data_IF_810270417029
#
_entry.id   IF_810270417029
#
_cell.length_a   1.000
_cell.length_b   1.000
_cell.length_c   1.000
_cell.angle_alpha   90.00
_cell.angle_beta   90.00
_cell.angle_gamma   90.00
#
_symmetry.space_group_name_H-M   'P 1'
#
loop_
_entity.id
_entity.type
_entity.pdbx_description
1 polymer ?
#
# COMPACT_ATOMS: atom_id res chain seq x y z
N UNK A 1 -33.31 0.51 -37.07
CA UNK A 1 -33.46 -0.09 -35.23
C UNK A 1 -33.21 -1.05 -34.99
N UNK A 2 -33.27 -2.26 -35.38
CA UNK A 2 -33.66 -3.72 -35.20
C UNK A 2 -31.67 -3.95 -35.13
N UNK A 3 -31.50 -3.66 -36.40
CA UNK A 3 -29.71 -4.19 -36.74
C UNK A 3 -28.78 -3.53 -36.19
N UNK A 4 -29.00 -1.57 -35.48
CA UNK A 4 -28.55 -0.91 -34.72
C UNK A 4 -27.90 -1.91 -32.90
N UNK A 5 -29.45 -1.88 -32.88
CA UNK A 5 -29.85 -2.70 -31.44
C UNK A 5 -28.75 -4.17 -31.19
N UNK A 6 -28.72 -4.88 -32.33
CA UNK A 6 -28.15 -6.57 -32.34
C UNK A 6 -26.56 -5.74 -32.12
N UNK A 7 -26.33 -5.06 -32.98
CA UNK A 7 -25.02 -4.64 -33.23
C UNK A 7 -24.31 -4.32 -31.48
N UNK A 8 -25.27 -3.19 -30.91
CA UNK A 8 -24.74 -2.44 -29.66
C UNK A 8 -24.87 -3.65 -28.95
N UNK A 9 -25.83 -4.89 -29.04
CA UNK A 9 -25.96 -6.19 -27.54
C UNK A 9 -24.55 -6.86 -28.18
N UNK A 10 -23.80 -7.24 -29.37
CA UNK A 10 -22.59 -7.97 -29.82
C UNK A 10 -21.60 -7.36 -28.99
N UNK A 11 -21.62 -5.80 -29.08
CA UNK A 11 -20.76 -4.89 -28.45
C UNK A 11 -20.50 -5.41 -27.13
N UNK A 12 -21.33 -5.46 -26.39
CA UNK A 12 -21.70 -5.45 -25.06
C UNK A 12 -21.49 -6.25 -24.48
N UNK A 13 -21.62 -7.76 -25.30
CA UNK A 13 -20.98 -9.35 -25.01
C UNK A 13 -19.91 -9.43 -25.32
N UNK A 14 -18.74 -8.71 -25.69
CA UNK A 14 -17.60 -8.46 -26.10
C UNK A 14 -16.82 -8.02 -25.13
N UNK A 15 -17.40 -7.11 -24.54
CA UNK A 15 -16.39 -6.25 -23.52
C UNK A 15 -16.53 -6.94 -22.16
N UNK A 16 -17.46 -7.84 -21.50
CA UNK A 16 -17.31 -8.09 -20.11
C UNK A 16 -16.22 -9.22 -20.59
N UNK A 17 -15.31 -9.97 -20.53
CA UNK A 17 -14.24 -10.88 -20.58
C UNK A 17 -13.31 -10.36 -20.41
N UNK A 18 -12.77 -9.64 -19.44
CA UNK A 18 -11.11 -8.86 -19.18
C UNK A 18 -11.02 -9.92 -18.01
N UNK A 19 -10.47 -11.39 -18.62
CA UNK A 19 -9.26 -11.68 -17.40
C UNK A 19 -8.46 -11.05 -16.44
N UNK A 20 -8.80 -10.98 -15.11
CA UNK A 20 -7.75 -10.22 -13.96
C UNK A 20 -6.99 -11.11 -14.18
N UNK A 21 -5.85 -11.03 -14.40
CA UNK A 21 -4.68 -11.92 -13.48
C UNK A 21 -4.54 -11.37 -12.31
N UNK A 22 -3.81 -12.28 -11.45
CA UNK A 22 -2.86 -12.10 -10.36
C UNK A 22 -1.67 -11.19 -11.03
N UNK A 23 -1.22 -10.28 -10.52
CA UNK A 23 0.11 -10.07 -10.93
C UNK A 23 1.11 -11.06 -10.20
N UNK A 24 2.64 -11.44 -10.48
CA UNK A 24 3.48 -12.65 -10.05
C UNK A 24 4.79 -11.77 -9.10
N UNK A 25 4.10 -12.53 -7.94
CA UNK A 25 5.47 -11.42 -7.20
C UNK A 25 6.46 -12.22 -7.16
N UNK A 26 7.66 -11.43 -6.70
CA UNK A 26 9.19 -12.11 -6.90
C UNK A 26 9.23 -12.63 -5.65
N UNK A 27 9.89 -13.65 -5.14
CA UNK A 27 10.09 -14.62 -4.25
C UNK A 27 11.51 -13.84 -3.44
N UNK A 28 12.29 -13.12 -3.42
CA UNK A 28 13.78 -12.40 -3.40
C UNK A 28 13.56 -11.12 -4.28
N UNK A 29 14.34 -9.98 -3.15
CA UNK A 29 13.94 -9.00 -3.19
C UNK A 29 15.56 -8.60 -3.03
N UNK A 30 16.14 -7.56 -4.08
CA UNK A 30 17.37 -7.00 -3.81
C UNK A 30 17.32 -5.79 -2.76
N UNK A 31 16.44 -5.44 -2.06
CA UNK A 31 15.99 -4.41 -1.12
C UNK A 31 15.10 -5.07 -0.04
N UNK A 32 15.80 -4.71 1.36
CA UNK A 32 14.74 -5.07 2.24
C UNK A 32 13.65 -3.98 2.53
N UNK A 33 13.37 -2.85 2.31
CA UNK A 33 12.79 -1.70 2.41
C UNK A 33 12.64 -1.21 0.95
N UNK A 34 12.03 -1.66 0.19
CA UNK A 34 11.51 -0.95 -1.38
C UNK A 34 10.80 0.08 -1.53
N UNK A 35 10.25 0.83 0.39
CA UNK A 35 9.73 2.16 0.31
C UNK A 35 10.64 3.03 0.97
N UNK A 36 12.13 2.93 0.81
CA UNK A 36 12.57 3.73 2.09
C UNK A 36 12.92 4.79 1.72
N UNK A 37 12.41 5.58 0.51
CA UNK A 37 12.25 6.95 -0.45
C UNK A 37 10.22 7.24 -0.54
N UNK A 38 9.91 6.37 0.47
CA UNK A 38 8.59 6.97 1.08
C UNK A 38 8.64 8.09 1.80
N UNK A 39 7.74 9.39 1.16
CA UNK A 39 7.74 10.50 2.57
C UNK A 39 7.08 9.62 3.71
N UNK A 40 8.33 10.58 4.99
CA UNK A 40 7.65 10.39 6.42
C UNK A 40 6.26 11.61 6.18
N UNK A 41 5.38 10.60 6.76
CA UNK A 41 3.80 10.99 6.61
C UNK A 41 3.78 12.14 7.73
N UNK A 42 2.81 12.65 8.31
CA UNK A 42 2.19 13.20 9.46
C UNK A 42 2.03 12.89 10.29
N UNK A 43 3.03 12.83 11.28
CA UNK A 43 2.60 12.30 13.18
C UNK A 43 2.29 12.68 13.63
N UNK A 44 0.86 13.39 14.24
CA UNK A 44 0.11 13.51 15.11
C UNK A 44 1.14 13.54 16.44
N UNK A 45 0.60 14.40 17.06
CA UNK A 45 0.93 14.63 18.53
C UNK A 45 0.01 13.43 18.88
N UNK A 46 0.19 13.36 20.61
CA UNK A 46 -0.43 11.98 20.80
C UNK A 46 -2.24 12.64 21.42
N UNK A 47 -2.12 14.10 22.01
CA UNK A 47 -3.36 15.04 22.13
C UNK A 47 -3.96 15.19 20.67
N UNK A 48 -3.80 14.62 19.41
CA UNK A 48 -4.65 15.04 18.43
C UNK A 48 -4.56 13.98 17.55
N UNK A 49 -4.98 12.32 17.90
CA UNK A 49 -4.96 11.64 17.93
C UNK A 49 -6.47 10.95 18.12
N UNK A 50 -7.06 10.44 17.30
CA UNK A 50 -8.21 9.99 17.55
C UNK A 50 -8.24 8.71 18.24
N UNK A 51 -9.46 8.71 19.35
CA UNK A 51 -9.84 7.63 19.79
C UNK A 51 -10.06 6.16 19.07
N UNK A 52 -9.76 5.14 18.31
CA UNK A 52 -9.94 4.00 17.78
C UNK A 52 -10.50 2.99 18.69
N UNK A 53 -11.71 2.40 18.23
CA UNK A 53 -11.88 1.52 19.17
C UNK A 53 -11.34 0.15 18.81
N UNK A 54 -11.98 0.29 17.36
CA UNK A 54 -11.34 -1.07 16.49
C UNK A 54 -10.26 -1.36 16.07
N UNK A 55 -9.56 -2.27 15.18
CA UNK A 55 -8.66 -2.21 15.05
C UNK A 55 -8.69 -1.61 13.78
N UNK A 56 -7.45 -0.47 13.35
CA UNK A 56 -7.23 0.44 12.65
C UNK A 56 -7.14 -0.55 11.21
N UNK A 57 -8.06 0.55 10.01
CA UNK A 57 -8.03 0.12 9.07
C UNK A 57 -6.87 -0.33 7.97
N UNK A 58 -6.42 -1.71 7.48
CA UNK A 58 -4.99 -1.32 6.75
C UNK A 58 -4.77 -0.81 5.19
N UNK A 59 -6.33 -0.42 4.78
CA UNK A 59 -6.26 -0.26 3.48
C UNK A 59 -6.94 1.54 3.82
N UNK A 60 -7.07 2.26 4.62
CA UNK A 60 -7.38 3.47 4.88
C UNK A 60 -6.04 4.39 4.97
N UNK A 61 -5.99 5.43 4.48
CA UNK A 61 -4.60 6.08 4.80
C UNK A 61 -5.26 6.95 5.98
N UNK A 62 -4.14 7.44 6.85
CA UNK A 62 -4.08 7.95 8.18
C UNK A 62 -4.37 9.29 8.57
N UNK A 63 -4.49 9.79 7.39
CA UNK A 63 -4.46 11.07 7.14
C UNK A 63 -5.94 11.53 6.55
N UNK A 64 -6.87 10.22 6.37
CA UNK A 64 -8.17 10.23 5.67
C UNK A 64 -8.61 10.60 4.83
N UNK A 65 -7.33 10.71 3.75
CA UNK A 65 -7.88 11.18 2.16
C UNK A 65 -7.95 10.06 1.15
N UNK A 66 -8.62 8.94 1.72
CA UNK A 66 -9.23 8.28 1.14
C UNK A 66 -8.73 6.72 1.73
N UNK A 67 -8.80 5.65 0.82
CA UNK A 67 -8.46 4.49 0.50
C UNK A 67 -7.25 4.20 -0.21
N UNK A 68 -6.68 3.18 0.15
CA UNK A 68 -5.57 2.12 -0.80
C UNK A 68 -6.32 1.56 -2.12
N UNK A 69 -5.67 1.57 -3.11
CA UNK A 69 -6.32 0.89 -4.26
C UNK A 69 -6.04 -0.01 -5.29
N UNK A 70 -4.52 0.52 -5.32
CA UNK A 70 -3.48 -0.47 -6.14
C UNK A 70 -2.57 -0.93 -5.96
N UNK A 71 -1.80 -2.02 -6.08
CA UNK A 71 -0.69 -2.79 -5.37
C UNK A 71 0.51 -1.67 -5.50
N UNK A 72 0.80 -0.46 -6.48
CA UNK A 72 1.98 0.20 -6.21
C UNK A 72 1.38 0.98 -4.77
N UNK A 73 0.44 1.35 -4.38
CA UNK A 73 0.37 2.12 -3.06
C UNK A 73 0.55 1.46 -2.33
N UNK A 74 0.38 0.05 -1.62
CA UNK A 74 0.90 -0.45 -0.71
C UNK A 74 2.58 -0.15 -0.27
N UNK A 75 3.27 0.00 -0.67
CA UNK A 75 4.54 0.25 -0.62
C UNK A 75 4.34 1.93 0.53
N UNK A 76 3.15 2.56 -0.07
CA UNK A 76 3.69 3.80 0.64
C UNK A 76 3.04 3.55 1.83
N UNK A 77 2.20 2.88 2.00
CA UNK A 77 0.97 2.55 3.03
C UNK A 77 1.87 1.48 4.03
N UNK A 78 2.84 0.50 3.57
CA UNK A 78 3.67 0.04 4.38
C UNK A 78 4.77 0.75 5.37
N UNK A 79 5.37 1.83 4.31
CA UNK A 79 6.07 3.09 4.70
C UNK A 79 5.50 3.85 6.18
N UNK A 80 4.06 4.62 5.81
CA UNK A 80 3.28 4.94 6.52
C UNK A 80 3.49 4.11 7.84
N UNK A 81 2.22 3.29 7.77
CA UNK A 81 2.35 2.11 9.41
C UNK A 81 3.56 1.81 9.86
N UNK A 82 4.82 1.81 9.10
CA UNK A 82 6.34 1.43 9.49
C UNK A 82 6.83 2.31 10.57
N UNK A 83 6.22 4.19 10.10
CA UNK A 83 6.50 4.84 10.68
C UNK A 83 5.53 5.29 11.81
N UNK A 84 4.32 5.33 11.52
CA UNK A 84 3.42 4.93 12.72
C UNK A 84 4.03 4.41 13.97
N UNK A 85 4.06 2.61 14.10
CA UNK A 85 4.04 1.85 15.01
C UNK A 85 5.97 2.26 15.58
N UNK A 86 7.06 2.65 14.93
CA UNK A 86 8.08 3.61 15.18
C UNK A 86 8.02 4.53 16.18
N UNK A 87 6.82 5.45 15.35
CA UNK A 87 6.72 6.61 16.62
C UNK A 87 5.74 6.76 17.76
N UNK A 88 4.63 5.70 17.93
CA UNK A 88 4.25 5.33 18.38
C UNK A 88 3.88 4.31 19.96
N UNK A 89 5.01 3.00 19.24
CA UNK A 89 5.04 1.77 20.27
C UNK A 89 6.53 1.60 20.29
N UNK A 90 7.44 1.27 19.53
CA UNK A 90 8.55 0.48 19.27
C UNK A 90 10.20 1.22 19.34
N UNK A 91 10.08 2.73 19.00
CA UNK A 91 10.61 3.51 18.62
C UNK A 91 11.67 3.35 16.96
N UNK A 92 12.56 4.24 16.93
CA UNK A 92 12.91 3.82 15.52
C UNK A 92 14.12 3.05 15.09
N UNK A 93 13.93 2.52 13.76
CA UNK A 93 14.80 1.39 13.88
C UNK A 93 15.81 2.06 13.21
N UNK A 94 17.06 1.72 13.68
CA UNK A 94 18.44 2.73 13.29
C UNK A 94 18.46 2.32 11.57
N UNK A 95 19.34 3.03 11.25
CA UNK A 95 20.00 3.14 9.65
C UNK A 95 20.65 1.79 9.70
N UNK A 96 20.92 1.08 8.49
CA UNK A 96 21.81 0.02 8.46
C UNK A 96 23.40 0.85 8.44
N UNK A 97 23.82 0.22 9.71
CA UNK A 97 25.75 0.55 9.96
C UNK A 97 26.38 0.49 8.79
N UNK A 98 27.53 1.62 8.68
CA UNK A 98 28.75 1.37 7.45
C UNK A 98 29.49 0.07 7.47
N UNK A 99 29.38 -0.80 8.20
CA UNK A 99 30.40 -1.61 8.10
C UNK A 99 29.89 -3.01 8.93
N UNK A 100 29.48 -3.98 7.84
CA UNK A 100 29.33 -5.24 8.57
C UNK A 100 29.65 -6.33 7.79
N UNK A 101 30.29 -6.91 9.20
CA UNK A 101 31.52 -8.06 8.98
C UNK A 101 31.12 -9.71 9.40
N UNK A 102 31.54 -10.84 8.63
CA UNK A 102 31.11 -11.73 8.68
C UNK A 102 32.20 -12.67 9.05
N UNK A 103 33.11 -13.30 9.70
CA UNK A 103 34.09 -14.30 10.01
C UNK A 103 33.57 -15.92 9.82
N UNK A 104 34.52 -16.72 8.94
CA UNK A 104 34.08 -17.64 8.77
C UNK A 104 35.18 -19.00 10.38
#
# INVERSE_FOLDING_TARGET
>A
MRRHIIFSAFLTVISFNVVIFSQEMPLVYETENTGANCPIPYLPTYSELPIVQALPDPFLWSDSRGRVQNFSDWRYRRAEIKAEIEHYEIGEIPWRPDSIIAAF
#
